data_IF_066850868570
#
_entry.id   IF_066850868570
#
_cell.length_a   1.000
_cell.length_b   1.000
_cell.length_c   1.000
_cell.angle_alpha   90.00
_cell.angle_beta   90.00
_cell.angle_gamma   90.00
#
_symmetry.space_group_name_H-M   'P 1'
#
loop_
_entity.id
_entity.type
_entity.pdbx_description
1 polymer ?
#
# COMPACT_ATOMS: atom_id res chain seq x y z
N UNK A 1 20.38 -8.35 -4.45
CA UNK A 1 19.88 -7.47 -3.44
C UNK A 1 19.21 -8.16 -2.16
N UNK A 2 19.61 -7.55 -1.30
CA UNK A 2 19.10 -8.05 0.19
C UNK A 2 17.60 -7.77 0.55
N UNK A 3 17.32 -8.41 1.09
CA UNK A 3 15.78 -8.21 1.60
C UNK A 3 15.77 -7.08 2.49
N UNK A 4 16.28 -7.06 3.01
CA UNK A 4 16.53 -5.81 4.06
C UNK A 4 16.51 -4.37 3.19
N UNK A 5 17.23 -4.48 2.27
CA UNK A 5 16.87 -3.22 0.95
C UNK A 5 15.70 -2.78 0.62
N UNK A 6 15.29 -4.51 0.02
CA UNK A 6 13.85 -4.18 -1.01
C UNK A 6 12.73 -3.60 -0.16
N UNK A 7 13.03 -4.27 1.51
CA UNK A 7 11.46 -4.13 1.90
C UNK A 7 11.05 -2.58 1.76
N UNK A 8 12.07 -1.66 2.23
CA UNK A 8 11.49 0.24 2.21
C UNK A 8 11.05 0.33 0.82
N UNK A 9 11.75 -0.65 -0.36
CA UNK A 9 11.39 0.11 -1.86
C UNK A 9 9.94 -0.01 -2.15
N UNK A 10 9.31 -1.20 -1.56
CA UNK A 10 8.42 -1.77 -2.01
C UNK A 10 7.05 -1.03 -1.10
N UNK A 11 7.49 -0.99 0.22
CA UNK A 11 6.64 -0.16 0.70
C UNK A 11 6.42 1.20 0.41
N UNK A 12 7.60 2.26 -0.26
CA UNK A 12 6.88 3.32 -1.06
C UNK A 12 6.50 3.31 -2.15
N UNK A 13 6.64 2.26 -2.95
CA UNK A 13 5.95 2.04 -3.92
C UNK A 13 4.48 2.06 -3.78
N UNK A 14 4.09 1.22 -2.86
CA UNK A 14 3.06 0.56 -2.69
C UNK A 14 2.08 1.90 -1.84
N UNK A 15 2.81 2.48 -1.06
CA UNK A 15 2.49 4.11 -0.22
C UNK A 15 1.92 4.71 -1.28
N UNK A 16 2.82 5.17 -2.23
CA UNK A 16 2.83 6.27 -3.22
C UNK A 16 2.31 6.08 -4.58
N UNK A 17 1.48 4.57 -4.65
CA UNK A 17 0.46 4.34 -6.05
C UNK A 17 -0.87 5.07 -5.41
N UNK A 18 -1.49 5.11 -6.56
CA UNK A 18 -3.15 5.17 -6.28
C UNK A 18 -3.82 4.04 -7.00
N UNK A 19 -2.94 3.22 -7.16
CA UNK A 19 -4.07 1.91 -7.44
C UNK A 19 -3.05 0.70 -6.99
N UNK A 20 -4.02 -0.44 -6.71
CA UNK A 20 -3.02 -1.51 -6.27
C UNK A 20 -1.76 -2.04 -7.33
N UNK A 21 -0.93 -2.72 -6.60
CA UNK A 21 0.70 -3.02 -7.55
C UNK A 21 0.43 -4.30 -7.14
N UNK A 22 0.13 -5.13 -7.60
CA UNK A 22 0.73 -6.63 -8.12
C UNK A 22 2.33 -7.18 -7.53
N UNK A 23 2.66 -8.38 -7.39
CA UNK A 23 4.12 -8.51 -7.01
C UNK A 23 4.69 -8.63 -8.26
N UNK A 24 4.35 -8.81 -9.33
CA UNK A 24 5.11 -8.71 -10.70
C UNK A 24 5.37 -7.04 -10.87
N UNK A 25 4.11 -6.18 -10.68
CA UNK A 25 4.60 -4.94 -10.62
C UNK A 25 5.71 -4.72 -10.02
N UNK A 26 5.66 -4.62 -8.53
CA UNK A 26 6.84 -3.89 -7.38
C UNK A 26 8.16 -4.71 -7.75
N UNK A 27 8.01 -6.11 -8.31
CA UNK A 27 9.47 -6.59 -8.90
C UNK A 27 9.79 -5.98 -10.10
N UNK A 28 9.10 -5.33 -11.54
CA UNK A 28 9.74 -4.77 -12.39
C UNK A 28 9.26 -3.33 -12.33
N UNK A 29 9.18 -2.45 -11.12
CA UNK A 29 9.34 -1.19 -10.41
C UNK A 29 10.72 -1.12 -9.97
N UNK A 30 10.91 -2.09 -8.72
CA UNK A 30 11.79 -2.16 -8.02
C UNK A 30 13.25 -1.96 -9.37
N UNK A 31 13.16 -3.21 -9.98
CA UNK A 31 14.28 -3.18 -10.80
C UNK A 31 14.69 -2.42 -12.16
N UNK A 32 13.34 -1.58 -12.09
CA UNK A 32 13.59 -0.29 -12.96
C UNK A 32 14.06 0.62 -12.32
N UNK A 33 13.57 1.14 -11.45
CA UNK A 33 14.35 1.82 -10.33
C UNK A 33 15.81 1.81 -10.37
N UNK A 34 15.91 0.59 -9.77
CA UNK A 34 17.31 0.16 -9.64
C UNK A 34 18.34 -0.50 -10.64
N UNK A 35 17.99 -0.53 -11.85
CA UNK A 35 18.54 -0.45 -12.80
C UNK A 35 19.95 -0.70 -13.00
N UNK A 36 20.62 0.54 -12.48
CA UNK A 36 22.06 0.72 -12.41
C UNK A 36 23.14 -0.68 -11.32
N UNK A 37 22.01 -1.08 -10.71
CA UNK A 37 22.52 -1.99 -9.63
C UNK A 37 22.42 -3.27 -10.40
N UNK A 38 23.71 -4.30 -10.77
CA UNK A 38 23.60 -5.55 -11.17
C UNK A 38 22.76 -6.67 -10.10
N UNK A 39 22.89 -6.38 -9.22
CA UNK A 39 21.86 -7.23 -8.23
C UNK A 39 20.76 -6.89 -8.03
N UNK A 40 19.74 -7.60 -9.24
CA UNK A 40 18.59 -7.41 -9.12
C UNK A 40 17.69 -8.22 -8.07
N UNK A 41 16.63 -7.68 -7.91
CA UNK A 41 15.47 -8.33 -7.11
C UNK A 41 14.91 -9.51 -7.45
N UNK A 42 14.44 -10.63 -7.28
CA UNK A 42 13.81 -11.87 -7.60
C UNK A 42 12.85 -11.45 -7.11
N UNK A 43 11.62 -12.32 -7.99
CA UNK A 43 10.25 -12.13 -7.77
C UNK A 43 9.99 -12.80 -6.30
N UNK A 44 10.81 -13.89 -6.11
CA UNK A 44 10.57 -15.12 -4.72
C UNK A 44 11.28 -13.85 -3.45
N UNK A 45 11.72 -12.84 -3.96
CA UNK A 45 12.70 -11.81 -2.65
C UNK A 45 11.07 -10.40 -2.61
N UNK A 46 10.63 -10.22 -3.74
CA UNK A 46 9.88 -9.51 -3.71
C UNK A 46 8.38 -9.94 -3.08
N UNK A 47 7.96 -11.27 -2.95
CA UNK A 47 7.04 -11.83 -2.34
C UNK A 47 7.07 -11.91 -0.76
N UNK A 48 8.37 -12.52 -0.53
CA UNK A 48 8.90 -12.16 0.69
C UNK A 48 8.84 -10.82 1.62
N UNK A 49 9.49 -9.66 0.83
CA UNK A 49 9.50 -8.54 1.27
C UNK A 49 7.84 -8.19 1.69
N UNK A 50 6.80 -8.51 1.02
CA UNK A 50 5.44 -7.98 0.66
C UNK A 50 4.44 -8.58 2.14
N UNK A 51 5.23 -9.87 2.18
CA UNK A 51 4.88 -11.07 3.58
C UNK A 51 5.10 -10.24 4.73
N UNK A 52 6.62 -9.72 4.60
CA UNK A 52 7.37 -8.88 5.83
C UNK A 52 6.08 -7.48 5.90
N UNK A 53 6.18 -6.95 5.03
CA UNK A 53 5.29 -5.57 5.09
C UNK A 53 3.87 -5.60 5.50
N UNK A 54 3.45 -7.00 5.37
CA UNK A 54 1.74 -7.59 5.92
C UNK A 54 2.09 -7.65 7.45
N UNK A 55 3.00 -8.46 7.29
CA UNK A 55 3.30 -8.82 8.97
C UNK A 55 3.21 -7.21 9.71
N UNK A 56 4.03 -6.73 9.43
CA UNK A 56 4.65 -5.53 10.15
C UNK A 56 3.39 -4.64 10.38
N UNK A 57 2.89 -4.24 9.85
CA UNK A 57 1.23 -3.84 9.88
C UNK A 57 0.03 -4.31 9.71
N UNK A 58 0.11 -5.66 10.17
CA UNK A 58 -1.31 -6.15 11.23
C UNK A 58 -0.73 -5.77 12.64
N UNK A 59 0.29 -5.09 13.01
CA UNK A 59 0.04 -5.39 14.77
C UNK A 59 -0.62 -3.77 15.08
N UNK A 60 -0.83 -3.91 16.39
CA UNK A 60 -1.73 -2.55 16.35
C UNK A 60 -0.91 -1.14 16.77
N UNK A 61 0.54 -1.07 16.17
CA UNK A 61 0.83 -0.05 16.22
C UNK A 61 0.16 0.73 15.29
N UNK A 62 -0.21 0.43 14.30
CA UNK A 62 -0.30 1.24 13.13
C UNK A 62 -1.78 1.05 12.99
N UNK A 63 -2.53 2.32 12.24
CA UNK A 63 -3.33 2.41 12.16
C UNK A 63 -3.84 1.64 10.67
N UNK A 64 -3.21 1.49 9.62
CA UNK A 64 -3.47 1.05 8.70
C UNK A 64 -2.80 -0.01 7.89
N UNK A 65 -3.12 -0.87 7.13
CA UNK A 65 -2.75 -2.49 6.79
C UNK A 65 -2.28 -2.40 5.63
N UNK A 66 -1.98 -3.25 5.03
CA UNK A 66 -1.88 -3.86 3.22
C UNK A 66 -2.62 -5.04 3.36
N UNK A 67 -3.53 -4.86 2.23
CA UNK A 67 -4.48 -5.14 1.87
C UNK A 67 -4.05 -5.88 0.49
N UNK A 68 -4.56 -7.05 0.08
CA UNK A 68 -4.67 -7.31 -1.76
C UNK A 68 -6.13 -6.85 -2.09
N UNK A 69 -6.12 -6.43 -3.30
CA UNK A 69 -7.26 -6.14 -3.85
C UNK A 69 -7.10 -6.07 -5.32
N UNK A 70 -8.02 -7.03 -5.51
CA UNK A 70 -8.11 -7.16 -7.50
C UNK A 70 -6.55 -7.71 -7.59
N UNK A 71 -5.97 -8.83 -7.02
CA UNK A 71 -4.92 -9.11 -7.46
C UNK A 71 -3.48 -8.26 -7.28
N UNK A 72 -3.85 -7.18 -6.73
CA UNK A 72 -2.35 -5.98 -6.48
C UNK A 72 -2.73 -5.51 -4.88
N UNK A 73 -1.85 -5.39 -4.48
CA UNK A 73 -1.62 -4.67 -2.88
C UNK A 73 -1.75 -3.14 -2.73
N UNK A 74 -2.53 -2.42 -1.95
CA UNK A 74 -2.42 -1.09 -1.01
C UNK A 74 -3.00 -1.23 0.41
N UNK A 75 -2.04 0.59 0.57
CA UNK A 75 -2.44 0.46 2.23
C UNK A 75 -3.68 0.86 2.34
N UNK A 76 -4.65 0.50 3.14
CA UNK A 76 -5.59 1.01 3.69
C UNK A 76 -5.75 1.30 5.20
N UNK A 77 -6.36 2.41 5.72
CA UNK A 77 -6.85 2.33 7.28
C UNK A 77 -7.49 1.32 7.66
N UNK A 78 -7.18 0.70 9.05
CA UNK A 78 -8.16 -0.41 9.30
C UNK A 78 -9.57 0.04 9.47
N UNK A 79 -10.13 -1.02 10.25
CA UNK A 79 -11.88 -0.87 9.90
C UNK A 79 -11.78 -0.04 11.60
N UNK A 80 -11.23 0.02 12.59
CA UNK A 80 -11.33 0.20 13.60
C UNK A 80 -11.43 2.29 13.47
N UNK A 81 -10.93 2.23 12.53
CA UNK A 81 -10.56 4.00 12.36
C UNK A 81 -11.38 4.60 11.54
N UNK A 82 -12.40 3.72 10.84
CA UNK A 82 -12.97 4.41 9.76
C UNK A 82 -13.91 5.45 9.84
N UNK A 83 -14.29 5.36 11.00
CA UNK A 83 -15.44 6.72 11.30
C UNK A 83 -14.13 8.07 12.04
N UNK A 84 -13.37 7.61 12.16
CA UNK A 84 -12.44 8.94 12.77
C UNK A 84 -12.03 9.64 11.12
N UNK A 85 -11.47 8.79 10.36
CA UNK A 85 -11.42 8.87 8.57
C UNK A 85 -12.24 9.66 7.83
N UNK A 86 -13.57 9.42 8.62
CA UNK A 86 -14.64 9.56 7.60
C UNK A 86 -15.23 11.03 8.29
N UNK A 87 -14.76 11.50 9.15
CA UNK A 87 -14.56 13.00 9.79
C UNK A 87 -13.74 13.92 9.14
N UNK A 88 -12.46 13.51 8.04
CA UNK A 88 -12.31 14.58 7.24
C UNK A 88 -12.78 15.73 5.89
N UNK A 89 -13.52 14.97 5.14
CA UNK A 89 -14.24 15.59 4.70
C UNK A 89 -15.60 15.82 4.73
N UNK A 90 -16.09 15.38 5.79
CA UNK A 90 -17.33 15.17 6.25
C UNK A 90 -18.83 14.42 5.50
N UNK A 91 -19.55 15.22 4.92
CA UNK A 91 -20.99 14.66 4.03
C UNK A 91 -20.14 13.66 2.62
N UNK A 92 -19.31 14.79 2.19
CA UNK A 92 -18.58 14.23 0.75
C UNK A 92 -17.78 13.01 1.24
N UNK A 93 -16.79 12.84 1.92
CA UNK A 93 -16.55 11.69 2.05
C UNK A 93 -17.53 10.44 2.13
N UNK A 94 -18.65 10.77 3.26
CA UNK A 94 -19.81 9.20 3.22
C UNK A 94 -20.26 8.93 2.10
N UNK A 95 -20.49 10.22 0.79
CA UNK A 95 -21.10 9.88 -0.09
C UNK A 95 -20.12 9.04 -0.97
N UNK A 96 -18.74 9.31 -0.95
CA UNK A 96 -17.81 8.10 -1.72
C UNK A 96 -18.01 6.96 -1.00
N UNK A 97 -17.99 6.95 0.31
CA UNK A 97 -18.07 5.49 0.61
C UNK A 97 -19.72 4.35 0.65
N UNK A 98 -20.46 5.54 -0.18
CA UNK A 98 -21.64 4.66 -0.42
C UNK A 98 -21.65 4.54 -1.77
N UNK A 99 -20.98 4.97 -2.72
CA UNK A 99 -20.82 5.37 -4.19
C UNK A 99 -19.97 4.37 -4.62
N UNK A 100 -18.68 3.87 -3.79
CA UNK A 100 -17.18 3.41 -3.91
C UNK A 100 -16.94 2.35 -2.72
N UNK A 101 -16.03 1.26 -3.55
CA UNK A 101 -15.52 0.51 -2.50
C UNK A 101 -14.73 0.96 -1.74
N UNK A 102 -14.52 0.85 -0.34
CA UNK A 102 -14.13 1.03 0.99
C UNK A 102 -12.50 1.06 1.06
N UNK A 103 -11.62 0.51 0.22
CA UNK A 103 -10.57 0.47 0.02
C UNK A 103 -10.09 1.69 -0.89
N UNK A 104 -10.77 1.92 -1.96
CA UNK A 104 -10.74 2.97 -2.69
C UNK A 104 -10.92 4.60 -1.85
N UNK A 105 -11.85 4.38 -0.98
CA UNK A 105 -11.64 5.39 -0.11
C UNK A 105 -11.23 5.80 0.79
N UNK A 106 -10.02 4.43 1.28
CA UNK A 106 -9.52 4.63 2.42
C UNK A 106 -8.24 5.43 1.87
N UNK A 107 -7.81 5.42 0.42
CA UNK A 107 -6.84 5.44 -0.61
C UNK A 107 -6.87 6.83 -0.03
N UNK A 108 -7.79 7.60 -0.67
CA UNK A 108 -8.20 8.99 -0.86
C UNK A 108 -7.84 9.67 0.07
N UNK A 109 -8.61 9.14 1.81
CA UNK A 109 -8.09 9.58 3.14
C UNK A 109 -6.85 10.22 3.08
N UNK A 110 -5.75 9.01 2.53
CA UNK A 110 -4.80 8.98 2.78
C UNK A 110 -3.76 10.07 2.04
N UNK A 111 -4.30 10.39 0.62
CA UNK A 111 -3.39 10.81 -0.25
C UNK A 111 -3.85 12.40 -0.34
N UNK A 112 -5.47 12.55 -0.28
CA UNK A 112 -6.07 13.71 -0.33
C UNK A 112 -5.94 14.92 0.71
N UNK A 113 -5.63 14.32 1.96
CA UNK A 113 -5.45 15.72 2.73
C UNK A 113 -4.21 15.89 2.79
N UNK A 114 -3.42 15.69 1.85
CA UNK A 114 -2.08 16.47 1.90
C UNK A 114 -2.06 17.32 0.82
N UNK A 115 -3.17 17.05 -0.31
CA UNK A 115 -3.42 18.49 -1.35
C UNK A 115 -4.24 19.87 -0.79
#
# INVERSE_FOLDING_TARGET
MELSEIIPHIEALIFASDKPLSNVDLAELVNSALAFIEDRATQQQVDAAIEGIKEKYATEFYAFELREIGGGWQFLTKKEYHKTVAQLNGDKFLKRLSTASLETLAIIAYKQPIT
#
